data_IF_683910768714
#
_entry.id   IF_683910768714
#
_cell.length_a   1.000
_cell.length_b   1.000
_cell.length_c   1.000
_cell.angle_alpha   90.00
_cell.angle_beta   90.00
_cell.angle_gamma   90.00
#
_symmetry.space_group_name_H-M   'P 1'
#
loop_
_entity.id
_entity.type
_entity.pdbx_description
1 polymer ?
#
# COMPACT_ATOMS: atom_id res chain seq x y z
N UNK A 1 -6.18 13.57 0.38
CA UNK A 1 -6.69 12.58 -0.75
C UNK A 1 -8.56 12.43 -1.01
N UNK A 2 -9.21 12.29 -1.86
CA UNK A 2 -10.45 12.26 -1.73
C UNK A 2 -10.80 11.11 -0.92
N UNK A 3 -9.97 10.13 -1.64
CA UNK A 3 -9.88 8.61 -1.20
C UNK A 3 -9.73 8.03 0.16
N UNK A 4 -8.49 9.27 1.09
CA UNK A 4 -8.44 8.79 2.51
C UNK A 4 -9.90 9.40 3.33
N UNK A 5 -10.20 10.69 2.81
CA UNK A 5 -11.47 11.14 3.08
C UNK A 5 -12.42 9.77 3.32
N UNK A 6 -12.40 9.63 2.15
CA UNK A 6 -13.91 8.49 2.08
C UNK A 6 -13.46 7.13 2.76
N UNK A 7 -12.21 6.79 2.98
CA UNK A 7 -12.00 5.41 3.69
C UNK A 7 -12.08 5.61 5.35
N UNK A 8 -11.51 6.99 5.75
CA UNK A 8 -11.69 7.58 6.82
C UNK A 8 -13.76 7.41 7.29
N UNK A 9 -14.24 8.11 6.68
CA UNK A 9 -15.51 8.36 6.56
C UNK A 9 -16.68 6.29 6.75
N UNK A 10 -15.50 5.61 6.08
CA UNK A 10 -16.13 4.51 5.88
C UNK A 10 -15.99 3.44 7.05
N UNK A 11 -14.48 3.50 7.72
CA UNK A 11 -14.13 3.05 9.09
C UNK A 11 -15.15 3.56 10.23
N UNK A 12 -15.43 4.60 10.05
CA UNK A 12 -16.35 5.38 10.76
C UNK A 12 -17.63 5.19 11.13
N UNK A 13 -18.10 5.10 9.98
CA UNK A 13 -19.59 4.59 9.87
C UNK A 13 -19.72 3.42 10.32
N UNK A 14 -18.76 2.56 10.36
CA UNK A 14 -18.94 0.58 10.09
C UNK A 14 -18.30 0.16 11.78
N UNK A 15 -17.60 1.45 12.63
CA UNK A 15 -17.24 0.75 13.65
C UNK A 15 -16.21 0.11 13.81
N UNK A 16 -15.06 0.74 12.23
CA UNK A 16 -13.79 -0.08 12.16
C UNK A 16 -12.51 0.56 12.72
N UNK A 17 -12.51 1.01 13.97
CA UNK A 17 -11.35 1.99 14.37
C UNK A 17 -10.75 1.37 15.46
N UNK A 18 -9.18 1.03 14.76
CA UNK A 18 -8.30 0.53 15.81
C UNK A 18 -7.18 1.25 15.78
N UNK A 19 -6.40 1.02 16.40
CA UNK A 19 -4.92 1.55 17.26
C UNK A 19 -4.37 1.42 16.01
N UNK A 20 -3.18 2.81 15.67
CA UNK A 20 -2.15 2.38 15.04
C UNK A 20 -1.09 1.23 14.78
N UNK A 21 -0.97 0.50 16.03
CA UNK A 21 -0.21 -0.91 15.59
C UNK A 21 -0.84 -1.75 14.84
N UNK A 22 -2.16 -2.04 15.41
CA UNK A 22 -2.82 -2.69 14.65
C UNK A 22 -3.14 -2.03 12.78
N UNK A 23 -3.61 -1.18 12.90
CA UNK A 23 -3.40 -0.72 11.58
C UNK A 23 -1.71 -0.73 10.70
N UNK A 24 -1.08 -1.08 11.08
CA UNK A 24 0.41 -1.55 10.55
C UNK A 24 0.17 -3.07 10.24
N UNK A 25 -0.11 -3.65 10.67
CA UNK A 25 -0.27 -5.40 11.23
C UNK A 25 -1.52 -5.72 10.06
N UNK A 26 -2.70 -4.81 10.03
CA UNK A 26 -3.35 -4.55 8.99
C UNK A 26 -2.83 -4.69 7.60
N UNK A 27 -2.19 -3.48 7.41
CA UNK A 27 -1.60 -3.40 5.94
C UNK A 27 -0.25 -4.47 5.84
N UNK A 28 0.39 -4.56 6.58
CA UNK A 28 1.00 -6.43 6.39
C UNK A 28 0.18 -7.41 6.10
N UNK A 29 -0.59 -7.43 6.86
CA UNK A 29 -1.74 -8.98 5.96
C UNK A 29 -2.08 -8.26 4.85
N UNK A 30 -2.73 -7.57 4.50
CA UNK A 30 -2.91 -7.03 2.78
C UNK A 30 -2.09 -7.55 1.69
N UNK A 31 -1.01 -6.85 2.31
CA UNK A 31 0.24 -6.72 1.49
C UNK A 31 1.11 -8.54 1.01
N UNK A 32 0.94 -8.90 2.25
CA UNK A 32 0.82 -10.63 2.47
C UNK A 32 0.05 -11.14 1.40
N UNK A 33 -1.42 -10.91 1.52
CA UNK A 33 -2.43 -11.67 0.59
C UNK A 33 -2.13 -11.77 -1.13
N UNK A 34 -1.60 -10.12 -1.45
CA UNK A 34 -0.88 -9.52 -3.03
C UNK A 34 0.13 -10.76 -3.00
N UNK A 35 1.23 -11.43 -1.69
CA UNK A 35 2.52 -12.06 -2.21
C UNK A 35 1.66 -13.37 -2.14
N UNK A 36 0.94 -13.91 -1.33
CA UNK A 36 -0.01 -15.33 -1.82
C UNK A 36 -0.61 -15.36 -3.28
N UNK A 37 -1.04 -14.51 -3.68
CA UNK A 37 -1.65 -14.55 -5.08
C UNK A 37 -0.32 -15.16 -6.02
N UNK A 38 0.07 -14.22 -6.07
CA UNK A 38 1.62 -14.59 -6.78
C UNK A 38 2.30 -15.50 -6.91
N UNK A 39 2.15 -16.01 -5.08
CA UNK A 39 2.84 -17.42 -4.49
C UNK A 39 2.15 -18.66 -5.36
N UNK A 40 0.84 -18.84 -5.09
CA UNK A 40 -0.44 -19.86 -5.65
C UNK A 40 -0.41 -19.23 -7.16
N UNK A 41 -0.65 -18.78 -8.14
CA UNK A 41 -0.75 -18.31 -9.36
C UNK A 41 0.61 -19.06 -9.99
N UNK A 42 1.74 -18.59 -9.64
CA UNK A 42 2.86 -19.38 -10.22
C UNK A 42 3.29 -20.70 -9.63
N UNK A 43 2.72 -21.67 -9.02
CA UNK A 43 2.88 -22.92 -8.47
C UNK A 43 4.08 -22.76 -7.54
N UNK A 44 4.01 -22.11 -6.49
CA UNK A 44 4.94 -21.56 -5.98
C UNK A 44 6.88 -21.41 -6.51
N UNK A 45 6.19 -20.68 -6.96
CA UNK A 45 7.62 -20.75 -8.17
C UNK A 45 8.25 -21.32 -9.44
N UNK A 46 7.14 -22.10 -9.52
CA UNK A 46 7.65 -23.50 -10.73
C UNK A 46 7.00 -22.86 -11.86
N UNK A 47 5.61 -21.90 -11.98
CA UNK A 47 5.36 -21.28 -13.43
C UNK A 47 5.61 -20.01 -13.12
N UNK A 48 6.65 -19.10 -13.18
CA UNK A 48 6.90 -17.63 -13.42
C UNK A 48 5.91 -16.83 -14.11
N UNK A 49 5.59 -16.91 -15.29
CA UNK A 49 5.13 -16.44 -16.13
C UNK A 49 3.52 -16.73 -15.76
N UNK A 50 3.26 -17.48 -14.72
CA UNK A 50 1.49 -17.10 -14.20
C UNK A 50 1.14 -16.44 -12.87
N UNK A 51 2.52 -15.46 -12.63
CA UNK A 51 2.44 -14.42 -11.67
C UNK A 51 0.70 -14.12 -12.09
N UNK A 52 -0.14 -13.17 -11.17
CA UNK A 52 -1.53 -13.03 -11.27
C UNK A 52 -1.45 -12.14 -9.75
N UNK A 53 -2.33 -11.37 -9.90
CA UNK A 53 -3.32 -10.53 -8.88
C UNK A 53 -4.31 -9.91 -9.36
N UNK A 54 -5.37 -10.38 -8.10
CA UNK A 54 -6.50 -9.94 -8.34
C UNK A 54 -6.98 -8.71 -7.60
N UNK A 55 -7.78 -7.63 -8.27
CA UNK A 55 -7.57 -6.00 -8.57
C UNK A 55 -8.35 -6.12 -7.33
N UNK A 56 -8.80 -6.18 -6.49
CA UNK A 56 -9.52 -6.28 -4.84
C UNK A 56 -8.17 -6.24 -4.14
N UNK A 57 -7.23 -7.45 -4.25
CA UNK A 57 -6.40 -7.24 -3.55
C UNK A 57 -5.20 -6.22 -3.14
N UNK A 58 -5.37 -5.48 -4.40
CA UNK A 58 -4.07 -4.38 -4.64
C UNK A 58 -5.19 -3.15 -3.96
N UNK A 59 -6.78 -3.36 -4.17
CA UNK A 59 -8.02 -2.06 -3.20
C UNK A 59 -7.64 -2.63 -1.89
N UNK A 60 -7.83 -3.98 -1.16
CA UNK A 60 -7.50 -3.96 0.39
C UNK A 60 -6.42 -2.80 1.04
N UNK A 61 -5.12 -3.81 0.08
CA UNK A 61 -4.00 -2.94 0.48
C UNK A 61 -4.02 -1.22 0.35
N UNK A 62 -4.41 -0.76 -0.28
CA UNK A 62 -4.78 0.47 -0.15
C UNK A 62 -5.71 0.53 0.81
N UNK A 63 -6.94 0.17 0.95
CA UNK A 63 -7.62 0.38 2.26
C UNK A 63 -6.58 0.68 3.27
N UNK A 64 -6.07 -0.33 3.72
CA UNK A 64 -5.41 -0.19 4.92
C UNK A 64 -4.57 1.15 4.88
N UNK A 65 -3.70 1.16 3.70
CA UNK A 65 -2.82 2.04 3.79
C UNK A 65 -3.59 3.69 3.71
N UNK A 66 -4.35 3.89 3.90
CA UNK A 66 -5.22 4.63 3.83
C UNK A 66 -5.89 5.17 5.05
N UNK A 67 -6.72 4.03 5.59
CA UNK A 67 -7.00 3.69 7.16
C UNK A 67 -5.69 3.73 8.20
N UNK A 68 -4.49 3.12 7.67
CA UNK A 68 -3.46 3.82 8.26
C UNK A 68 -2.77 5.14 8.72
N UNK A 69 -2.65 5.44 7.21
CA UNK A 69 -2.38 7.01 7.06
C UNK A 69 -3.51 8.02 7.73
N UNK A 70 -4.83 7.66 7.84
CA UNK A 70 -5.44 8.66 8.88
C UNK A 70 -4.87 8.28 10.58
N UNK A 71 -5.14 6.63 10.96
CA UNK A 71 -4.57 6.83 12.34
C UNK A 71 -3.06 7.49 12.84
N UNK A 72 -2.24 7.62 11.50
CA UNK A 72 -1.36 8.20 12.00
C UNK A 72 -1.54 9.46 11.95
N UNK A 73 -2.03 10.42 11.43
CA UNK A 73 -2.50 11.98 11.39
C UNK A 73 -1.38 12.32 10.50
N UNK A 74 -1.68 11.38 9.18
CA UNK A 74 -0.76 11.64 8.16
C UNK A 74 -1.44 12.12 6.73
N UNK A 75 -0.96 12.81 6.17
CA UNK A 75 -2.01 13.29 4.34
C UNK A 75 -1.11 12.27 3.50
N UNK A 76 -2.00 11.11 3.21
CA UNK A 76 -1.51 10.43 2.25
C UNK A 76 -1.05 11.18 0.73
N UNK A 77 -1.96 11.96 0.40
CA UNK A 77 -1.35 13.19 -1.00
C UNK A 77 -0.02 13.51 -0.57
N UNK A 78 0.17 13.99 0.42
CA UNK A 78 1.16 15.13 0.80
C UNK A 78 2.60 14.16 1.05
N UNK A 79 2.13 12.75 1.65
CA UNK A 79 3.21 12.12 1.46
C UNK A 79 3.60 10.53 0.69
N UNK A 80 2.81 11.05 -0.28
CA UNK A 80 3.17 10.53 -1.94
C UNK A 80 3.65 11.17 -2.70
N UNK A 81 3.55 12.84 -2.78
CA UNK A 81 4.16 13.96 -3.07
C UNK A 81 5.43 14.03 -3.00
N UNK A 82 5.14 13.73 -1.77
CA UNK A 82 7.32 13.56 -1.21
C UNK A 82 7.99 13.00 -1.26
N UNK A 83 7.18 11.74 -1.69
CA UNK A 83 7.98 10.46 -1.99
C UNK A 83 8.50 10.61 -3.85
N UNK A 84 7.48 11.15 -4.74
CA UNK A 84 7.62 11.25 -5.77
C UNK A 84 8.45 12.38 -6.02
N UNK A 85 8.77 13.31 -5.46
CA UNK A 85 9.48 14.47 -5.57
C UNK A 85 11.41 13.74 -5.38
N UNK A 86 11.29 12.90 -4.17
CA UNK A 86 12.53 12.53 -3.99
C UNK A 86 13.24 11.23 -5.20
N UNK A 87 12.23 10.46 -5.74
CA UNK A 87 12.26 9.54 -6.84
C UNK A 87 12.96 10.35 -8.20
N UNK A 88 12.56 11.99 -8.37
CA UNK A 88 12.50 12.99 -9.36
C UNK A 88 13.38 13.20 -9.18
N UNK A 89 14.22 13.56 -8.06
CA UNK A 89 15.27 14.15 -8.08
C UNK A 89 16.54 12.93 -8.19
N UNK A 90 16.41 12.01 -7.38
CA UNK A 90 17.18 11.05 -7.86
C UNK A 90 17.63 10.44 -9.21
N UNK A 91 16.78 9.89 -9.85
CA UNK A 91 17.04 10.26 -11.53
C UNK A 91 17.43 11.41 -12.08
N UNK A 92 17.00 12.45 -11.91
CA UNK A 92 17.64 13.53 -12.47
C UNK A 92 19.26 13.69 -12.28
N UNK A 93 19.53 13.20 -10.95
CA UNK A 93 21.48 13.38 -10.68
C UNK A 93 21.70 12.10 -10.79
N UNK A 94 21.17 11.01 -10.53
CA UNK A 94 22.01 9.43 -10.99
C UNK A 94 21.84 8.57 -11.95
N UNK A 95 20.83 9.00 -13.08
CA UNK A 95 20.02 8.53 -14.14
C UNK A 95 19.39 7.14 -13.12
N UNK A 96 18.60 6.55 -11.83
CA UNK A 96 18.33 5.81 -11.69
C UNK A 96 17.20 6.20 -10.17
N UNK A 97 16.24 5.81 -10.05
CA UNK A 97 15.43 5.70 -9.16
C UNK A 97 15.50 5.24 -7.90
N UNK A 98 16.42 4.17 -7.73
CA UNK A 98 17.30 3.54 -6.71
C UNK A 98 17.48 4.51 -5.57
N UNK A 99 17.36 3.68 -4.19
CA UNK A 99 17.59 4.87 -2.89
C UNK A 99 18.86 4.01 -2.45
N UNK A 100 19.74 2.93 -3.05
CA UNK A 100 20.61 2.48 -2.53
C UNK A 100 21.86 2.14 -3.19
N UNK A 101 22.91 3.07 -2.98
CA UNK A 101 24.31 2.27 -2.79
C UNK A 101 24.59 1.63 -1.46
#
# INVERSE_FOLDING_TARGET
MDEQDRVAAFVAEHGLETDLAHRVLDLESEVGEIAKEVATSTDYGSEPDAAAIATDEIGDALFALLALAEAADADAAEALDESLAKYEARIASSGDAGSGQ
#
